data_IF_367757360247
#
_entry.id   IF_367757360247
#
_cell.length_a   1.000
_cell.length_b   1.000
_cell.length_c   1.000
_cell.angle_alpha   90.00
_cell.angle_beta   90.00
_cell.angle_gamma   90.00
#
_symmetry.space_group_name_H-M   'P 1'
#
loop_
_entity.id
_entity.type
_entity.pdbx_description
1 polymer ?
#
# COMPACT_ATOMS: atom_id res chain seq x y z
N UNK A 1 -9.94 18.86 -13.24
CA UNK A 1 -9.36 17.80 -11.85
C UNK A 1 -9.09 16.43 -12.69
N UNK A 2 -7.74 15.78 -12.45
CA UNK A 2 -7.89 14.40 -12.67
C UNK A 2 -8.99 13.76 -11.49
N UNK A 3 -9.04 12.49 -12.20
CA UNK A 3 -9.62 11.37 -10.94
C UNK A 3 -8.80 10.85 -10.17
N UNK A 4 -9.46 10.34 -9.07
CA UNK A 4 -8.46 9.13 -7.88
C UNK A 4 -8.51 8.25 -8.98
N UNK A 5 -7.37 7.26 -9.06
CA UNK A 5 -6.86 6.03 -9.52
C UNK A 5 -6.50 5.59 -8.93
N UNK A 6 -7.07 3.87 -8.88
CA UNK A 6 -6.93 2.81 -7.53
C UNK A 6 -6.79 1.33 -8.46
N UNK A 7 -5.46 0.48 -8.48
CA UNK A 7 -5.40 -0.23 -9.26
C UNK A 7 -5.04 -1.13 -8.38
N UNK A 8 -5.37 -2.14 -8.46
CA UNK A 8 -5.34 -3.58 -7.65
C UNK A 8 -4.28 -4.46 -8.11
N UNK A 9 -2.97 -4.39 -7.17
CA UNK A 9 -1.68 -4.78 -8.03
C UNK A 9 -1.26 -6.17 -7.89
N UNK A 10 -2.56 -7.06 -7.20
CA UNK A 10 -2.54 -8.31 -6.94
C UNK A 10 -3.59 -8.84 -6.41
N UNK A 11 -3.76 -10.08 -6.40
CA UNK A 11 -5.03 -10.69 -5.98
C UNK A 11 -5.61 -10.05 -4.04
N UNK A 12 -4.37 -9.61 -3.58
CA UNK A 12 -4.57 -10.00 -2.03
C UNK A 12 -4.78 -8.37 -1.70
N UNK A 13 -3.28 -7.97 -0.85
CA UNK A 13 -2.73 -6.90 -0.19
C UNK A 13 -2.82 -5.67 -0.95
N UNK A 14 -2.04 -5.80 -2.23
CA UNK A 14 -1.39 -4.91 -2.72
C UNK A 14 -2.56 -3.98 -3.47
N UNK A 15 -2.06 -2.34 -3.38
CA UNK A 15 -2.97 -1.29 -4.02
C UNK A 15 -2.06 -0.09 -4.56
N UNK A 16 -2.17 0.30 -5.71
CA UNK A 16 -1.02 1.29 -6.07
C UNK A 16 -2.74 2.53 -5.83
N UNK A 17 -2.40 3.42 -5.42
CA UNK A 17 -3.37 4.98 -4.93
C UNK A 17 -2.64 5.81 -5.75
N UNK A 18 -3.34 6.47 -7.00
CA UNK A 18 -2.93 7.76 -7.71
C UNK A 18 -3.66 9.15 -7.30
N UNK A 19 -3.31 9.53 -6.76
CA UNK A 19 -4.10 11.34 -6.00
C UNK A 19 -3.64 11.83 -6.72
N UNK A 20 -4.13 12.62 -7.75
CA UNK A 20 -4.29 14.38 -8.71
C UNK A 20 -4.23 15.08 -7.81
N UNK A 21 -2.80 15.76 -7.89
CA UNK A 21 -1.77 16.73 -7.15
C UNK A 21 -3.17 18.33 -8.30
N UNK A 22 -2.85 19.18 -7.39
CA UNK A 22 -3.37 20.69 -7.80
C UNK A 22 -2.15 21.33 -7.68
N UNK A 23 -1.40 21.46 -9.47
CA UNK A 23 -0.77 22.36 -9.58
C UNK A 23 -1.29 23.52 -10.62
N UNK A 24 -1.64 24.74 -10.16
CA UNK A 24 -1.89 25.75 -11.27
C UNK A 24 -0.65 26.03 -12.50
N UNK A 25 -1.44 25.72 -13.72
CA UNK A 25 0.17 26.49 -14.75
C UNK A 25 0.81 25.17 -15.05
N UNK A 26 0.70 23.71 -14.67
CA UNK A 26 1.13 22.76 -14.70
C UNK A 26 0.49 21.44 -15.16
N UNK A 27 1.52 20.61 -16.03
CA UNK A 27 0.43 19.21 -16.46
C UNK A 27 -0.30 18.46 -14.98
N UNK A 28 -1.22 17.44 -14.92
CA UNK A 28 -1.95 17.42 -13.87
C UNK A 28 -0.83 16.32 -13.33
N UNK A 29 -0.66 16.45 -12.11
CA UNK A 29 0.68 15.03 -11.60
C UNK A 29 0.00 14.61 -10.77
N UNK A 30 0.01 12.99 -10.29
CA UNK A 30 -0.17 12.56 -9.54
C UNK A 30 0.55 12.24 -8.16
N UNK A 31 0.15 12.24 -7.33
CA UNK A 31 0.80 11.47 -5.95
C UNK A 31 0.64 10.08 -5.95
N UNK A 32 1.97 9.24 -6.15
CA UNK A 32 1.55 7.93 -6.39
C UNK A 32 1.97 7.34 -5.29
N UNK A 33 1.16 6.61 -4.58
CA UNK A 33 1.31 5.80 -3.10
C UNK A 33 0.95 4.27 -3.53
N UNK A 34 2.45 3.41 -2.94
CA UNK A 34 2.03 1.88 -3.53
C UNK A 34 1.75 1.52 -1.47
N UNK A 35 0.66 0.58 -1.33
CA UNK A 35 0.26 0.06 0.02
C UNK A 35 0.78 -1.33 -0.26
N UNK A 36 1.00 -2.14 1.15
CA UNK A 36 1.73 -2.83 1.37
C UNK A 36 2.23 -4.11 0.30
N UNK A 37 3.11 -3.81 -0.41
CA UNK A 37 3.82 -4.12 -2.02
C UNK A 37 4.20 -5.62 -1.47
N UNK A 38 3.49 -6.85 -1.63
CA UNK A 38 3.95 -8.46 -1.88
C UNK A 38 3.63 -7.79 -3.78
N UNK A 39 4.62 -7.75 -4.23
CA UNK A 39 4.63 -8.09 -5.29
C UNK A 39 6.06 -9.24 -6.15
N UNK A 40 7.18 -9.59 -5.19
CA UNK A 40 7.55 -10.61 -5.78
C UNK A 40 6.58 -11.79 -5.35
N UNK A 41 7.07 -13.33 -6.22
CA UNK A 41 6.46 -14.06 -6.40
C UNK A 41 6.52 -15.30 -5.06
N UNK A 42 7.90 -15.10 -4.29
CA UNK A 42 8.26 -15.75 -3.31
C UNK A 42 6.43 -15.42 -2.36
N UNK A 43 6.68 -16.88 -2.00
CA UNK A 43 5.27 -16.85 -0.71
C UNK A 43 5.97 -16.13 0.70
N UNK A 44 4.80 -15.46 1.51
CA UNK A 44 4.43 -15.17 2.72
C UNK A 44 5.23 -16.50 3.78
N UNK A 45 6.14 -15.81 4.17
CA UNK A 45 6.64 -16.84 5.39
C UNK A 45 6.36 -16.31 6.79
N UNK A 46 5.59 -16.33 7.60
CA UNK A 46 5.76 -16.02 8.88
C UNK A 46 5.83 -17.06 10.02
N UNK A 47 7.06 -16.94 10.75
CA UNK A 47 7.11 -17.60 11.91
C UNK A 47 7.43 -19.29 11.21
N UNK A 48 6.97 -20.46 11.52
CA UNK A 48 7.22 -21.51 11.03
C UNK A 48 6.83 -21.84 9.50
N UNK A 49 7.50 -22.12 8.60
CA UNK A 49 6.88 -22.49 7.31
C UNK A 49 6.34 -23.80 7.16
N UNK A 50 5.95 -24.40 8.15
CA UNK A 50 5.14 -25.87 8.60
C UNK A 50 3.78 -25.49 8.81
N UNK A 51 3.39 -23.95 9.25
CA UNK A 51 1.95 -23.19 9.33
C UNK A 51 2.17 -22.21 9.08
N UNK A 52 2.59 -21.36 8.38
CA UNK A 52 2.46 -20.10 8.18
C UNK A 52 3.21 -19.54 6.74
N UNK A 53 2.22 -20.30 5.51
CA UNK A 53 2.87 -20.19 4.13
C UNK A 53 1.48 -19.70 3.86
N UNK A 54 1.62 -18.75 3.07
CA UNK A 54 0.85 -18.04 1.98
C UNK A 54 1.43 -17.46 1.17
N UNK A 55 0.64 -18.09 -0.46
CA UNK A 55 0.76 -18.08 -2.01
C UNK A 55 -0.01 -16.75 -1.94
N UNK A 56 0.06 -16.04 -3.02
CA UNK A 56 -0.83 -15.15 -2.84
C UNK A 56 -1.84 -16.02 -4.54
N UNK A 57 -3.26 -15.94 -4.70
CA UNK A 57 -4.14 -16.49 -5.74
C UNK A 57 -4.13 -15.97 -6.86
N UNK A 58 -3.59 -14.87 -6.96
CA UNK A 58 -3.30 -13.94 -8.49
C UNK A 58 -1.78 -13.20 -8.57
N UNK A 59 -1.21 -13.31 -9.73
CA UNK A 59 0.04 -12.86 -9.50
C UNK A 59 0.39 -11.42 -9.83
N UNK A 60 1.29 -11.20 -9.20
CA UNK A 60 1.08 -9.41 -9.76
C UNK A 60 1.11 -8.60 -10.82
N UNK A 61 0.85 -7.84 -11.17
CA UNK A 61 0.82 -6.79 -12.19
C UNK A 61 2.42 -6.78 -12.57
N UNK A 62 3.06 -6.60 -11.36
CA UNK A 62 4.77 -6.02 -11.25
C UNK A 62 5.30 -6.86 -10.25
N UNK A 63 6.46 -7.71 -11.08
CA UNK A 63 7.44 -8.63 -10.35
C UNK A 63 7.77 -7.99 -8.98
N UNK A 64 8.62 -6.26 -9.02
CA UNK A 64 8.80 -5.32 -7.86
C UNK A 64 8.43 -4.17 -7.99
N UNK A 65 8.94 -3.32 -6.63
CA UNK A 65 8.56 -1.78 -6.61
C UNK A 65 8.89 -1.11 -7.52
N UNK A 66 10.39 -1.31 -8.33
CA UNK A 66 11.32 -1.20 -9.57
C UNK A 66 10.86 -1.17 -10.58
N UNK A 67 9.89 -2.03 -10.81
CA UNK A 67 9.06 -2.16 -12.00
C UNK A 67 7.82 -1.67 -12.37
N UNK A 68 7.24 -1.19 -10.98
CA UNK A 68 5.78 -0.52 -10.94
C UNK A 68 6.42 0.67 -11.24
N UNK A 69 7.52 1.31 -10.73
CA UNK A 69 7.86 2.93 -11.08
C UNK A 69 8.30 2.93 -11.72
N UNK A 70 8.64 2.40 -13.07
CA UNK A 70 9.49 2.52 -13.96
C UNK A 70 8.24 2.94 -15.24
N UNK A 71 7.14 1.67 -14.79
CA UNK A 71 5.61 2.08 -15.55
C UNK A 71 5.13 2.99 -15.09
N UNK A 72 5.22 3.85 -13.95
CA UNK A 72 4.28 5.15 -13.81
C UNK A 72 5.63 5.89 -14.45
N UNK A 73 6.84 5.89 -15.14
CA UNK A 73 7.80 7.11 -15.18
C UNK A 73 6.88 7.23 -16.63
N UNK A 74 6.87 5.73 -17.45
CA UNK A 74 6.56 5.78 -18.71
C UNK A 74 5.27 6.18 -19.02
N UNK A 75 4.49 5.82 -18.34
CA UNK A 75 3.18 6.79 -18.44
C UNK A 75 2.54 8.26 -18.59
N UNK A 76 4.00 8.28 -17.43
CA UNK A 76 3.99 9.98 -17.64
C UNK A 76 4.91 10.87 -18.13
N UNK A 77 5.38 10.03 -19.53
CA UNK A 77 6.65 10.70 -20.42
C UNK A 77 7.64 10.98 -19.26
N UNK A 78 8.20 10.11 -18.81
CA UNK A 78 9.41 10.57 -17.41
C UNK A 78 9.11 11.30 -16.42
N UNK A 79 7.77 11.87 -16.11
CA UNK A 79 7.11 12.39 -14.79
C UNK A 79 6.82 11.94 -14.07
N UNK A 80 6.45 10.56 -14.05
CA UNK A 80 5.81 9.98 -13.03
C UNK A 80 6.71 9.19 -12.08
N UNK A 81 7.05 8.93 -10.94
CA UNK A 81 7.48 7.92 -9.90
C UNK A 81 6.19 7.70 -8.67
N UNK A 82 7.22 6.52 -7.94
CA UNK A 82 6.42 6.11 -6.49
C UNK A 82 6.86 7.63 -5.72
N UNK A 83 5.99 8.05 -5.33
CA UNK A 83 6.14 9.14 -4.18
C UNK A 83 6.25 8.62 -2.76
N UNK A 84 5.49 7.71 -2.64
CA UNK A 84 5.27 7.11 -1.16
C UNK A 84 4.92 5.30 -1.43
N UNK A 85 5.13 4.32 -0.38
CA UNK A 85 5.27 3.34 0.14
C UNK A 85 4.48 3.56 1.09
N UNK A 86 3.66 2.72 1.87
CA UNK A 86 2.88 2.70 2.80
C UNK A 86 3.25 0.43 3.16
N UNK A 87 3.51 0.74 4.51
CA UNK A 87 4.00 -0.76 5.43
C UNK A 87 2.64 -0.32 6.24
N UNK A 88 1.33 -1.17 6.36
CA UNK A 88 0.58 -1.27 7.16
C UNK A 88 0.63 -2.21 8.53
N UNK A 89 1.16 -3.44 8.54
CA UNK A 89 1.41 -4.36 9.04
C UNK A 89 2.60 -5.43 9.81
N UNK A 90 3.42 -6.07 10.29
CA UNK A 90 4.54 -6.40 10.17
C UNK A 90 4.57 -7.84 9.93
N UNK A 91 3.61 -8.10 9.04
CA UNK A 91 3.43 -9.78 8.39
C UNK A 91 4.31 -9.67 6.99
N UNK A 92 4.77 -10.39 6.65
CA UNK A 92 5.76 -10.85 5.15
C UNK A 92 4.86 -10.52 4.08
N UNK A 93 3.39 -10.78 3.87
CA UNK A 93 2.46 -10.71 3.01
C UNK A 93 2.10 -8.97 2.98
N UNK A 94 2.24 -8.09 3.97
CA UNK A 94 2.79 -6.87 3.87
C UNK A 94 3.75 -5.55 3.86
N UNK A 95 4.80 -6.01 4.37
CA UNK A 95 6.21 -6.03 4.59
C UNK A 95 7.00 -7.59 4.37
N UNK A 96 6.99 -7.33 2.74
CA UNK A 96 7.43 -8.51 2.18
C UNK A 96 8.85 -8.02 1.62
N UNK A 97 9.82 -8.95 2.39
CA UNK A 97 11.55 -8.47 2.00
C UNK A 97 11.75 -8.58 0.47
N UNK A 98 11.19 -9.34 -0.03
CA UNK A 98 11.85 -10.02 -1.40
C UNK A 98 11.56 -8.80 -2.79
N UNK A 99 10.05 -8.08 -1.78
CA UNK A 99 9.75 -7.15 -3.02
C UNK A 99 10.71 -5.82 -2.95
N UNK A 100 11.97 -6.01 -2.52
CA UNK A 100 12.04 -4.23 -2.01
C UNK A 100 13.45 -5.04 -1.92
N UNK A 101 14.16 -5.85 -1.58
CA UNK A 101 15.75 -6.47 -1.68
C UNK A 101 16.59 -5.95 -3.02
N UNK A 102 16.18 -6.19 -4.06
CA UNK A 102 16.81 -5.49 -5.02
C UNK A 102 17.34 -4.19 -4.75
N UNK A 103 18.54 -4.29 -5.94
CA UNK A 103 19.20 -2.78 -5.88
C UNK A 103 18.36 -1.73 -6.26
N UNK A 104 17.55 -1.96 -7.40
CA UNK A 104 16.99 -1.18 -8.32
C UNK A 104 15.34 -0.49 -7.11
N UNK A 105 14.78 -1.96 -6.56
CA UNK A 105 13.59 -1.50 -5.79
C UNK A 105 14.42 -0.52 -4.34
N UNK A 106 15.45 -0.70 -4.14
CA UNK A 106 16.12 0.54 -2.66
C UNK A 106 16.50 1.44 -3.23
N UNK A 107 17.22 1.63 -4.67
CA UNK A 107 16.50 3.12 -5.14
C UNK A 107 15.58 3.64 -5.11
N UNK A 108 14.04 3.21 -5.02
CA UNK A 108 13.07 3.41 -4.63
C UNK A 108 12.62 3.67 -3.59
N UNK A 109 13.22 3.31 -2.99
CA UNK A 109 12.92 3.48 -1.54
C UNK A 109 13.78 4.35 -0.32
N UNK A 110 14.78 4.51 -1.02
CA UNK A 110 15.91 6.34 -1.28
C UNK A 110 15.38 7.38 -1.35
N UNK A 111 14.45 6.90 -2.33
CA UNK A 111 13.97 8.94 -2.77
C UNK A 111 12.07 9.13 -1.66
N UNK A 112 11.33 7.64 -2.30
CA UNK A 112 10.51 7.90 -1.81
C UNK A 112 9.74 7.90 -0.15
N UNK A 113 8.66 8.47 0.19
CA UNK A 113 7.96 8.66 1.69
C UNK A 113 7.79 7.58 1.66
N UNK A 114 8.00 6.58 3.15
CA UNK A 114 8.33 5.30 3.48
C UNK A 114 6.71 5.40 4.73
N UNK A 115 5.61 5.52 4.43
CA UNK A 115 4.64 5.34 5.57
C UNK A 115 4.94 3.87 6.56
N UNK A 116 4.79 4.15 7.66
CA UNK A 116 4.59 3.05 8.54
C UNK A 116 3.87 3.00 9.64
N UNK A 117 3.71 2.03 10.54
CA UNK A 117 3.08 2.31 12.09
C UNK A 117 4.13 2.11 13.13
N UNK A 118 3.60 2.25 14.22
CA UNK A 118 4.52 2.16 15.54
C UNK A 118 4.86 0.25 15.84
N UNK A 119 4.34 -0.01 15.81
CA UNK A 119 4.24 -1.56 15.88
C UNK A 119 5.05 -2.52 14.92
N UNK A 120 5.21 -1.59 13.35
CA UNK A 120 6.05 -2.33 12.36
C UNK A 120 7.74 -1.88 12.38
N UNK A 121 7.68 -1.05 12.88
CA UNK A 121 8.95 -0.14 13.32
C UNK A 121 10.23 -1.11 13.65
N UNK A 122 9.93 -1.92 14.37
CA UNK A 122 10.98 -3.01 14.82
C UNK A 122 11.21 -4.25 13.67
N UNK A 123 10.11 -4.65 12.54
CA UNK A 123 10.20 -5.08 11.65
C UNK A 123 11.08 -4.53 10.84
N UNK A 124 10.43 -3.21 10.08
CA UNK A 124 11.39 -2.39 8.83
C UNK A 124 12.48 -2.42 9.63
N UNK A 125 13.15 -2.07 10.96
CA UNK A 125 14.52 -1.96 10.90
C UNK A 125 15.50 -2.99 10.67
N UNK A 126 14.51 -4.53 11.09
CA UNK A 126 15.16 -5.77 10.76
C UNK A 126 15.67 -6.33 9.23
N UNK A 127 14.54 -5.45 8.61
CA UNK A 127 15.09 -5.91 7.29
C UNK A 127 16.45 -6.14 7.09
N UNK A 128 17.21 -6.59 6.07
CA UNK A 128 18.48 -6.88 5.83
C UNK A 128 18.90 -5.44 4.45
N UNK A 129 18.07 -4.40 4.48
CA UNK A 129 18.05 -3.33 2.89
C UNK A 129 18.77 -2.38 4.15
N UNK A 130 19.68 -1.50 3.46
CA UNK A 130 19.53 0.08 3.91
C UNK A 130 19.04 1.32 3.27
N UNK A 131 18.08 1.53 3.82
CA UNK A 131 17.01 2.76 3.35
C UNK A 131 17.87 4.01 4.00
N UNK A 132 17.06 5.13 3.72
CA UNK A 132 17.38 6.51 4.31
C UNK A 132 16.64 6.67 5.32
N UNK A 133 16.46 6.60 6.97
CA UNK A 133 16.01 6.57 7.65
C UNK A 133 15.25 8.20 7.85
N UNK A 134 15.70 9.03 7.46
CA UNK A 134 14.82 10.26 7.24
C UNK A 134 13.61 10.32 6.28
N UNK A 135 13.56 9.72 5.53
CA UNK A 135 11.99 9.37 4.69
C UNK A 135 10.89 8.29 5.25
N UNK A 136 11.55 7.68 6.57
CA UNK A 136 10.56 6.94 7.02
C UNK A 136 9.42 8.24 8.11
N UNK A 137 8.02 7.75 8.19
CA UNK A 137 7.08 8.78 8.90
C UNK A 137 5.95 7.63 9.48
N UNK A 138 6.02 7.63 10.65
CA UNK A 138 5.38 6.65 11.71
C UNK A 138 3.96 7.21 11.51
N UNK A 139 2.72 6.73 10.86
CA UNK A 139 1.63 7.50 10.85
C UNK A 139 0.78 6.93 12.21
N UNK A 140 1.65 6.16 13.22
CA UNK A 140 0.81 5.68 13.97
C UNK A 140 0.07 6.91 15.23
N UNK A 141 -1.24 7.21 15.03
CA UNK A 141 -1.63 8.72 15.53
C UNK A 141 -1.51 8.10 17.10
N UNK A 142 -0.42 8.99 17.89
CA UNK A 142 -0.85 8.71 19.40
C UNK A 142 -2.22 10.04 19.69
N UNK A 143 -3.75 10.08 18.80
CA UNK A 143 -4.03 10.57 19.16
C UNK A 143 -5.71 10.00 19.58
N UNK A 144 -5.42 8.82 18.23
CA UNK A 144 -7.00 8.00 18.77
C UNK A 144 -6.44 6.85 18.31
N UNK A 145 -6.46 5.82 19.54
CA UNK A 145 -6.82 4.63 19.04
C UNK A 145 -8.33 4.21 18.78
N UNK A 146 -9.03 4.86 17.79
CA UNK A 146 -10.41 4.58 17.77
C UNK A 146 -10.01 3.39 16.45
N UNK A 147 -10.36 1.87 17.14
CA UNK A 147 -10.67 1.08 15.57
C UNK A 147 -11.99 1.16 15.58
N UNK A 148 -12.38 1.10 14.02
CA UNK A 148 -13.65 1.23 13.14
C UNK A 148 -14.50 0.88 13.79
N UNK A 149 -14.30 -0.25 14.35
CA UNK A 149 -15.15 -1.01 15.26
C UNK A 149 -15.23 -0.65 16.97
N UNK A 150 -15.12 0.04 17.22
CA UNK A 150 -14.81 0.58 18.66
C UNK A 150 -16.51 1.68 19.46
N UNK A 151 -17.58 2.02 17.97
CA UNK A 151 -18.12 3.14 18.47
C UNK A 151 -19.15 2.30 19.00
N UNK A 152 -19.66 0.93 18.70
CA UNK A 152 -20.90 0.16 19.18
C UNK A 152 -22.01 0.39 18.61
N UNK A 153 -21.97 1.43 17.75
CA UNK A 153 -23.13 1.79 16.44
C UNK A 153 -22.66 0.58 15.30
N UNK A 154 -23.37 -0.33 15.25
CA UNK A 154 -24.04 -1.15 13.84
C UNK A 154 -24.80 0.28 13.31
N UNK A 155 -24.61 0.13 11.75
CA UNK A 155 -25.77 0.73 11.14
C UNK A 155 -27.09 0.34 11.50
N UNK A 156 -28.48 0.53 11.74
CA UNK A 156 -29.54 -0.15 11.98
C UNK A 156 -29.73 -0.15 10.35
N UNK A 157 -30.20 -1.63 10.55
CA UNK A 157 -30.97 -2.10 9.11
C UNK A 157 -32.05 -1.17 9.00
N UNK A 158 -31.91 -0.11 8.42
CA UNK A 158 -33.68 0.30 7.82
C UNK A 158 -34.77 -0.60 7.67
N UNK A 159 -35.55 -0.58 8.38
CA UNK A 159 -36.59 -1.74 8.04
C UNK A 159 -37.17 -0.83 7.16
N UNK A 160 -37.39 -2.00 5.80
CA UNK A 160 -37.99 -1.28 4.99
C UNK A 160 -39.57 -1.39 5.44
N UNK A 161 -40.29 -0.10 5.61
CA UNK A 161 -41.92 -0.47 5.38
C UNK A 161 -42.23 -0.60 4.26
N UNK A 162 -42.40 -1.68 4.16
CA UNK A 162 -43.51 -2.51 2.95
C UNK A 162 -44.66 -1.30 2.70
N UNK A 163 -44.96 -0.02 2.18
CA UNK A 163 -45.88 0.23 1.86
C UNK A 163 -47.18 -0.93 1.03
N UNK A 164 -47.53 -1.50 1.17
CA UNK A 164 -48.83 -2.18 0.67
C UNK A 164 -50.03 -1.16 0.88
N UNK A 165 -49.69 -0.44 -0.77
CA UNK A 165 -51.14 -0.11 -1.09
C UNK A 165 -51.05 -0.27 -2.21
N UNK A 166 -51.98 -1.40 -2.99
CA UNK A 166 -52.73 -1.81 -4.28
C UNK A 166 -54.16 -2.24 -4.23
N UNK A 167 -54.94 -0.80 -4.53
CA UNK A 167 -56.17 -1.17 -4.83
C UNK A 167 -56.32 -2.58 -5.77
#
# INVERSE_FOLDING_TARGET
MGAVELHKLNGDTSWLLRLPTWSPGKDARYYNLVLDPWLDATPQLDGSPLFSRQTRKEPAAFASVAQLDRWLNDQSQGSGQLDAILFSHPFTDHLHPETIADDDSLAVLQRATIFTTADLLSALRSLPVKFDRSKVVNLSSVARRQDADQDGTLPEARSGSGDARRT
#
